data_IF_993796393805
#
_entry.id   IF_993796393805
#
_cell.length_a   1.000
_cell.length_b   1.000
_cell.length_c   1.000
_cell.angle_alpha   90.00
_cell.angle_beta   90.00
_cell.angle_gamma   90.00
#
_symmetry.space_group_name_H-M   'P 1'
#
loop_
_entity.id
_entity.type
_entity.pdbx_description
1 polymer ?
#
# COMPACT_ATOMS: atom_id res chain seq x y z
N UNK A 1 -38.01 -54.98 -16.29
CA UNK A 1 -37.39 -54.68 -17.33
C UNK A 1 -35.85 -54.81 -17.58
N UNK A 2 -35.29 -54.64 -18.93
CA UNK A 2 -34.28 -54.76 -19.29
C UNK A 2 -32.96 -54.24 -18.89
N UNK A 3 -31.83 -54.56 -17.85
CA UNK A 3 -31.04 -55.43 -18.48
C UNK A 3 -29.71 -54.92 -19.51
N UNK A 4 -28.46 -55.16 -19.19
CA UNK A 4 -27.16 -56.05 -18.24
C UNK A 4 -26.19 -56.15 -18.96
N UNK A 5 -24.92 -55.90 -18.15
CA UNK A 5 -23.00 -56.16 -18.47
C UNK A 5 -23.16 -55.12 -19.51
N UNK A 6 -21.80 -55.27 -19.96
CA UNK A 6 -20.42 -55.40 -19.19
C UNK A 6 -19.47 -56.24 -20.22
N UNK A 7 -18.28 -55.92 -20.46
CA UNK A 7 -16.97 -56.83 -20.94
C UNK A 7 -16.96 -57.38 -22.16
N UNK A 8 -15.83 -57.29 -23.01
CA UNK A 8 -15.27 -58.09 -23.76
C UNK A 8 -13.99 -57.69 -24.25
N UNK A 9 -12.47 -58.18 -24.20
CA UNK A 9 -11.74 -57.61 -25.26
C UNK A 9 -10.51 -58.51 -26.05
N UNK A 10 -10.12 -58.01 -26.99
CA UNK A 10 -9.51 -58.89 -28.17
C UNK A 10 -8.96 -57.60 -28.91
N UNK A 11 -7.62 -57.33 -29.62
CA UNK A 11 -6.57 -58.28 -29.57
C UNK A 11 -5.44 -58.59 -30.82
N UNK A 12 -4.98 -57.76 -32.00
CA UNK A 12 -3.84 -58.67 -32.69
C UNK A 12 -4.52 -59.53 -33.83
N UNK A 13 -3.51 -59.43 -34.91
CA UNK A 13 -2.00 -58.99 -35.45
C UNK A 13 -1.77 -58.47 -36.49
N UNK A 14 -0.94 -57.76 -36.76
CA UNK A 14 0.00 -57.46 -37.69
C UNK A 14 0.30 -58.24 -39.51
N UNK A 15 0.81 -57.72 -40.19
CA UNK A 15 2.09 -58.62 -41.09
C UNK A 15 1.49 -57.95 -42.77
N UNK A 16 2.78 -57.36 -43.77
CA UNK A 16 3.03 -57.25 -44.63
C UNK A 16 2.03 -56.83 -45.97
N UNK A 17 2.95 -55.72 -46.90
CA UNK A 17 3.61 -56.48 -47.74
C UNK A 17 5.34 -55.77 -48.59
N UNK A 18 6.24 -55.18 -49.12
CA UNK A 18 7.13 -54.60 -49.97
C UNK A 18 7.57 -54.75 -51.52
N UNK A 19 7.72 -54.36 -52.12
CA UNK A 19 9.23 -54.61 -53.09
C UNK A 19 9.77 -52.99 -53.34
N UNK A 20 10.77 -52.49 -52.70
CA UNK A 20 12.42 -53.54 -53.07
C UNK A 20 12.94 -53.26 -54.73
N UNK A 21 14.31 -52.68 -54.63
CA UNK A 21 15.11 -52.23 -55.91
C UNK A 21 14.74 -51.24 -56.18
N UNK A 22 16.11 -50.18 -56.64
CA UNK A 22 17.15 -50.37 -56.59
C UNK A 22 18.52 -49.75 -55.69
N UNK A 23 19.60 -48.98 -55.64
CA UNK A 23 20.84 -48.78 -56.42
C UNK A 23 20.85 -47.92 -57.22
N UNK A 24 22.23 -47.22 -57.39
CA UNK A 24 23.19 -47.41 -56.82
C UNK A 24 23.98 -45.65 -56.96
N UNK A 25 24.85 -45.44 -56.20
CA UNK A 25 26.03 -44.21 -55.73
C UNK A 25 27.20 -44.79 -57.18
N UNK A 26 28.48 -44.13 -57.17
CA UNK A 26 29.02 -42.39 -56.35
C UNK A 26 29.75 -41.45 -57.58
N UNK A 27 30.40 -40.39 -57.31
CA UNK A 27 31.49 -39.92 -57.24
C UNK A 27 31.88 -38.96 -58.17
N UNK A 28 32.58 -37.67 -57.96
CA UNK A 28 33.46 -37.23 -58.29
C UNK A 28 33.76 -36.10 -59.63
N UNK A 29 34.51 -34.79 -59.41
CA UNK A 29 35.29 -33.77 -60.03
C UNK A 29 34.65 -32.41 -61.15
N UNK A 30 34.93 -31.95 -60.58
CA UNK A 30 35.02 -30.56 -61.29
C UNK A 30 35.59 -30.30 -62.39
N UNK A 31 35.12 -28.83 -63.21
CA UNK A 31 35.64 -28.20 -63.43
C UNK A 31 35.69 -27.16 -64.56
N UNK A 32 36.16 -25.84 -64.16
CA UNK A 32 35.98 -24.88 -64.72
C UNK A 32 35.48 -24.23 -66.16
N UNK A 33 35.15 -22.86 -66.22
CA UNK A 33 35.34 -21.72 -67.08
C UNK A 33 36.00 -20.44 -66.65
N UNK A 34 36.74 -19.44 -67.57
CA UNK A 34 36.75 -18.93 -66.55
C UNK A 34 36.84 -16.89 -67.60
N UNK A 35 37.34 -15.96 -66.58
CA UNK A 35 37.69 -14.83 -67.23
C UNK A 35 36.57 -13.89 -67.55
N UNK A 36 35.75 -12.51 -67.37
CA UNK A 36 37.17 -11.57 -67.71
C UNK A 36 36.93 -10.20 -67.17
N UNK A 37 37.80 -8.97 -66.76
CA UNK A 37 38.60 -7.96 -66.72
C UNK A 37 37.14 -7.19 -65.63
N UNK A 38 38.15 -5.88 -65.31
CA UNK A 38 39.43 -5.11 -65.37
C UNK A 38 38.93 -4.30 -63.80
N UNK A 39 40.60 -4.14 -63.14
CA UNK A 39 41.16 -2.90 -62.43
C UNK A 39 40.28 -2.56 -60.98
N UNK A 40 41.12 -2.86 -60.19
CA UNK A 40 42.21 -2.00 -59.49
C UNK A 40 41.88 -0.38 -58.90
N UNK A 41 41.97 -0.09 -57.49
CA UNK A 41 43.13 0.06 -57.38
C UNK A 41 43.07 0.27 -55.64
N UNK A 42 44.08 -0.65 -54.93
CA UNK A 42 44.09 -0.69 -53.18
C UNK A 42 45.13 0.24 -52.85
N UNK A 43 44.71 0.98 -51.55
CA UNK A 43 45.22 1.86 -51.01
C UNK A 43 44.86 1.38 -48.95
N UNK A 44 46.63 1.86 -48.44
CA UNK A 44 45.71 2.26 -46.94
C UNK A 44 45.19 1.10 -45.74
N UNK A 45 46.25 0.21 -45.58
CA UNK A 45 46.23 -0.72 -44.37
C UNK A 45 46.50 0.23 -42.92
N UNK A 46 45.17 0.94 -42.30
CA UNK A 46 44.91 1.78 -41.01
C UNK A 46 44.77 1.48 -40.06
N UNK A 47 45.17 0.62 -38.99
CA UNK A 47 44.33 -0.31 -37.66
C UNK A 47 43.88 0.69 -36.90
N UNK A 48 42.88 0.90 -36.94
CA UNK A 48 41.83 1.89 -36.09
C UNK A 48 41.30 0.67 -35.04
N UNK A 49 41.80 1.04 -33.99
CA UNK A 49 41.76 0.02 -32.66
C UNK A 49 40.26 1.03 -32.17
N UNK A 50 39.46 0.12 -32.66
CA UNK A 50 38.09 0.84 -31.78
C UNK A 50 37.32 0.48 -30.68
N UNK A 51 38.27 0.91 -29.31
CA UNK A 51 38.16 0.94 -28.50
C UNK A 51 36.20 1.33 -28.13
N UNK A 52 35.51 0.04 -28.03
CA UNK A 52 33.87 -0.33 -28.13
C UNK A 52 33.19 0.45 -26.48
N UNK A 53 32.94 1.40 -26.08
CA UNK A 53 32.59 1.70 -25.03
C UNK A 53 31.22 0.98 -24.78
N UNK A 54 31.67 0.06 -23.93
CA UNK A 54 30.10 -0.76 -23.37
C UNK A 54 29.33 0.43 -22.53
N UNK A 55 29.06 0.76 -22.57
CA UNK A 55 28.02 1.52 -22.16
C UNK A 55 26.40 1.89 -22.67
N UNK A 56 25.79 0.23 -22.23
CA UNK A 56 24.46 0.11 -22.63
C UNK A 56 23.91 -1.40 -21.85
N UNK A 57 24.18 -2.28 -21.73
CA UNK A 57 24.25 -3.81 -21.52
C UNK A 57 23.85 -3.66 -20.01
N UNK A 58 25.09 -2.90 -19.45
CA UNK A 58 24.81 -3.16 -17.91
C UNK A 58 23.43 -2.56 -17.09
N UNK A 59 23.20 -1.38 -18.02
CA UNK A 59 21.46 -1.03 -17.35
C UNK A 59 20.42 -1.31 -18.00
N UNK A 60 20.96 -2.53 -19.15
CA UNK A 60 19.31 -3.05 -19.44
C UNK A 60 19.53 -4.59 -18.83
N UNK A 61 20.99 -5.33 -18.40
CA UNK A 61 20.72 -6.67 -17.82
C UNK A 61 20.53 -6.21 -16.09
N UNK A 62 20.81 -5.05 -15.65
CA UNK A 62 20.00 -4.67 -14.29
C UNK A 62 18.39 -4.26 -14.68
N UNK A 63 17.76 -3.84 -15.51
CA UNK A 63 16.26 -3.86 -15.85
C UNK A 63 15.99 -5.19 -15.85
N UNK A 64 16.42 -6.15 -16.54
CA UNK A 64 15.96 -7.42 -17.24
C UNK A 64 15.78 -8.03 -15.65
N UNK A 65 16.70 -8.21 -14.97
CA UNK A 65 16.70 -8.80 -13.80
C UNK A 65 15.78 -8.03 -12.48
N UNK A 66 15.83 -6.60 -12.84
CA UNK A 66 14.43 -6.21 -12.04
C UNK A 66 13.36 -6.30 -12.04
N UNK A 67 13.00 -6.86 -13.67
CA UNK A 67 11.64 -7.20 -14.00
C UNK A 67 11.57 -8.49 -13.98
N UNK A 68 12.58 -9.54 -13.81
CA UNK A 68 12.30 -11.02 -13.90
C UNK A 68 10.98 -11.47 -12.43
N UNK A 69 10.49 -12.07 -13.39
CA UNK A 69 9.13 -12.63 -12.63
C UNK A 69 9.47 -13.80 -11.41
N UNK A 70 10.50 -13.47 -9.83
CA UNK A 70 10.69 -14.19 -9.07
C UNK A 70 9.47 -14.26 -8.31
N UNK A 71 8.23 -15.45 -8.26
CA UNK A 71 7.66 -15.63 -7.28
C UNK A 71 8.13 -15.87 -6.24
N UNK A 72 9.20 -16.40 -6.00
CA UNK A 72 10.02 -16.58 -4.79
C UNK A 72 10.57 -15.41 -4.02
N UNK A 73 10.95 -14.25 -5.12
CA UNK A 73 11.18 -12.72 -4.08
C UNK A 73 10.16 -12.19 -3.67
N UNK A 74 9.20 -12.29 -4.38
CA UNK A 74 7.61 -11.77 -4.06
C UNK A 74 7.16 -12.29 -2.81
N UNK A 75 7.22 -13.88 -2.41
CA UNK A 75 6.79 -14.70 -1.12
C UNK A 75 7.64 -14.51 -0.39
N UNK A 76 8.95 -14.53 -0.35
CA UNK A 76 10.24 -13.84 0.37
C UNK A 76 9.60 -12.38 0.98
N UNK A 77 9.32 -11.53 0.17
CA UNK A 77 9.17 -10.15 0.85
C UNK A 77 8.08 -10.11 1.41
N UNK A 78 7.08 -10.42 0.96
CA UNK A 78 5.35 -10.77 1.88
C UNK A 78 5.74 -11.55 2.87
N UNK A 79 6.51 -12.71 2.89
CA UNK A 79 6.84 -13.07 4.87
C UNK A 79 7.56 -12.19 5.66
N UNK A 80 8.59 -11.10 4.72
CA UNK A 80 9.06 -10.46 5.58
C UNK A 80 8.76 -9.11 5.95
N UNK A 81 7.39 -8.50 5.54
CA UNK A 81 6.53 -7.68 5.91
C UNK A 81 5.72 -8.11 7.12
N UNK A 82 5.37 -9.19 6.99
CA UNK A 82 4.36 -9.82 7.80
C UNK A 82 5.07 -10.27 9.23
N UNK A 83 6.33 -10.68 9.20
CA UNK A 83 7.28 -10.55 10.44
C UNK A 83 7.82 -9.64 11.25
N UNK A 84 7.66 -8.12 10.01
CA UNK A 84 8.12 -6.87 10.40
C UNK A 84 6.55 -6.48 10.93
N UNK A 85 5.59 -6.98 10.57
CA UNK A 85 4.08 -6.49 11.47
C UNK A 85 3.80 -7.40 12.85
N UNK A 86 4.16 -8.37 12.46
CA UNK A 86 4.05 -9.48 14.07
C UNK A 86 4.76 -8.95 15.03
N UNK A 87 6.48 -8.13 14.38
CA UNK A 87 7.35 -7.90 15.54
C UNK A 87 6.57 -6.51 16.44
N UNK A 88 5.99 -5.27 15.44
CA UNK A 88 5.89 -4.55 15.76
C UNK A 88 4.83 -4.44 16.71
N UNK A 89 3.70 -5.01 16.29
CA UNK A 89 2.61 -5.53 17.11
C UNK A 89 2.88 -6.27 18.47
N UNK A 90 3.89 -7.11 18.75
CA UNK A 90 4.27 -7.67 20.03
C UNK A 90 4.71 -6.85 21.07
N UNK A 91 5.83 -5.68 20.43
CA UNK A 91 6.09 -4.89 20.58
C UNK A 91 5.00 -3.47 20.84
N UNK A 92 4.18 -3.21 20.58
CA UNK A 92 3.06 -2.67 20.76
C UNK A 92 2.01 -3.15 22.20
N UNK A 93 1.78 -4.31 22.10
CA UNK A 93 1.09 -5.08 23.12
C UNK A 93 2.09 -5.20 24.07
N UNK A 94 3.52 -5.48 24.17
CA UNK A 94 4.28 -5.08 25.24
C UNK A 94 4.01 -4.10 26.27
N UNK A 95 4.06 -2.66 24.88
CA UNK A 95 4.48 -1.43 25.90
C UNK A 95 2.58 -1.53 26.21
N UNK A 96 1.90 -1.90 25.53
CA UNK A 96 0.75 -1.98 26.43
C UNK A 96 0.31 -2.60 27.69
N UNK A 97 0.30 -3.52 27.82
CA UNK A 97 1.04 -4.54 28.96
C UNK A 97 1.80 -3.92 30.11
N UNK A 98 2.78 -3.31 29.40
CA UNK A 98 4.05 -2.72 30.45
C UNK A 98 3.12 -1.28 31.36
N UNK A 99 3.10 -0.30 30.56
CA UNK A 99 2.55 0.88 30.70
C UNK A 99 0.74 0.76 31.97
N UNK A 100 0.29 -0.46 31.32
CA UNK A 100 -1.52 -0.55 31.46
C UNK A 100 -1.22 -1.20 33.16
N UNK A 101 -0.04 -2.34 33.59
CA UNK A 101 0.36 -2.82 34.78
C UNK A 101 1.01 -1.88 35.38
N UNK A 102 1.15 -0.38 35.20
CA UNK A 102 1.52 0.42 36.03
C UNK A 102 3.17 0.33 36.25
N UNK A 103 3.89 -0.68 35.52
CA UNK A 103 5.32 -0.94 35.48
C UNK A 103 6.44 -0.03 35.19
N UNK A 104 6.10 1.03 34.92
CA UNK A 104 6.52 2.50 34.82
C UNK A 104 7.30 3.18 36.09
N UNK A 105 8.45 3.77 35.96
CA UNK A 105 9.03 4.20 37.28
C UNK A 105 8.56 5.98 36.71
N UNK A 106 7.30 6.24 36.35
CA UNK A 106 7.09 7.82 36.15
C UNK A 106 5.41 7.72 36.25
N UNK A 107 4.68 8.21 36.55
CA UNK A 107 3.41 8.65 36.73
C UNK A 107 2.39 7.57 35.78
N UNK A 108 1.74 6.76 36.04
CA UNK A 108 0.98 5.91 34.88
C UNK A 108 0.28 6.30 33.99
N UNK A 109 -0.31 5.23 33.20
CA UNK A 109 -1.36 6.09 32.03
C UNK A 109 -2.99 6.41 32.77
N UNK A 110 -3.27 5.64 33.44
CA UNK A 110 -4.63 5.64 34.24
C UNK A 110 -4.60 6.67 35.65
N UNK A 111 -3.48 6.95 36.01
CA UNK A 111 -2.96 8.03 36.84
C UNK A 111 -3.29 9.61 35.97
N UNK A 112 -2.05 9.86 35.18
CA UNK A 112 -2.14 11.13 34.58
C UNK A 112 -3.56 11.41 33.70
N UNK A 113 -4.37 10.15 33.26
CA UNK A 113 -5.51 10.67 32.84
C UNK A 113 -6.42 11.03 34.25
N UNK A 114 -6.31 10.45 35.21
CA UNK A 114 -7.26 10.86 36.36
C UNK A 114 -6.75 12.54 36.68
N UNK A 115 -5.17 12.54 36.85
CA UNK A 115 -5.19 13.63 37.12
C UNK A 115 -5.18 14.97 36.35
N UNK A 116 -5.42 14.65 34.94
CA UNK A 116 -5.91 15.74 33.91
C UNK A 116 -7.27 16.82 34.26
N UNK A 117 -6.85 18.38 34.13
CA UNK A 117 -7.97 18.83 34.27
C UNK A 117 -9.30 18.65 33.26
N UNK A 118 -10.87 18.93 33.96
CA UNK A 118 -11.96 18.61 33.03
C UNK A 118 -11.40 18.85 31.52
N UNK A 119 -11.20 20.21 31.42
CA UNK A 119 -10.89 21.00 29.88
C UNK A 119 -10.41 20.33 29.16
N UNK A 120 -9.08 19.33 29.94
CA UNK A 120 -8.24 18.65 28.74
C UNK A 120 -8.74 17.38 28.53
N UNK A 121 -9.83 17.20 29.72
CA UNK A 121 -10.52 15.86 28.95
C UNK A 121 -11.59 15.93 28.17
N UNK A 122 -12.56 16.97 27.91
CA UNK A 122 -13.52 17.84 27.23
C UNK A 122 -13.19 18.14 26.00
N UNK A 123 -11.50 18.54 25.64
CA UNK A 123 -10.85 18.66 24.82
C UNK A 123 -10.55 17.36 23.63
N UNK A 124 -9.89 16.47 24.35
CA UNK A 124 -9.31 15.28 23.70
C UNK A 124 -10.85 14.72 23.54
N UNK A 125 -11.99 14.48 24.46
CA UNK A 125 -13.47 13.73 24.40
C UNK A 125 -14.17 14.50 22.91
N UNK A 126 -13.90 15.80 22.77
CA UNK A 126 -14.40 16.13 21.44
C UNK A 126 -13.58 15.95 20.09
N UNK A 127 -12.79 16.02 20.06
CA UNK A 127 -11.66 15.55 18.79
C UNK A 127 -11.97 14.10 19.07
N UNK A 128 -12.21 12.87 20.13
CA UNK A 128 -12.57 11.63 19.66
C UNK A 128 -14.40 11.77 19.01
N UNK A 129 -14.90 12.81 19.40
CA UNK A 129 -16.26 12.76 18.73
C UNK A 129 -16.47 12.90 17.32
N UNK A 130 -15.35 13.69 16.72
CA UNK A 130 -15.46 14.55 15.90
C UNK A 130 -14.05 13.14 14.76
N UNK A 131 -13.70 12.77 15.30
CA UNK A 131 -13.19 11.41 14.52
C UNK A 131 -13.53 10.05 14.38
N UNK A 132 -14.92 9.78 15.59
CA UNK A 132 -15.96 9.03 15.23
C UNK A 132 -17.00 9.08 14.29
N UNK A 133 -17.10 10.54 14.61
CA UNK A 133 -17.99 11.03 13.28
C UNK A 133 -17.45 10.85 11.58
N UNK A 134 -15.69 11.42 11.68
CA UNK A 134 -15.40 11.16 10.14
C UNK A 134 -15.37 10.21 9.63
N UNK A 135 -15.43 8.71 10.48
CA UNK A 135 -15.17 7.77 10.16
C UNK A 135 -16.68 7.22 9.66
N UNK A 136 -17.32 7.98 10.41
CA UNK A 136 -18.96 7.52 9.99
C UNK A 136 -19.53 8.16 8.78
N UNK A 137 -18.83 9.12 8.39
CA UNK A 137 -19.45 10.30 7.06
C UNK A 137 -18.27 9.68 6.12
N UNK A 138 -17.55 8.88 6.53
CA UNK A 138 -16.41 8.20 5.13
C UNK A 138 -17.36 6.80 5.21
N UNK A 139 -18.15 6.19 6.14
CA UNK A 139 -18.32 4.93 5.19
C UNK A 139 -19.70 5.29 4.80
N UNK A 140 -20.54 6.24 5.27
CA UNK A 140 -22.02 6.90 4.47
C UNK A 140 -21.45 7.17 2.93
N UNK A 141 -20.54 7.76 3.29
CA UNK A 141 -19.82 8.60 1.44
C UNK A 141 -19.58 7.17 0.87
N UNK A 142 -18.93 6.20 1.37
CA UNK A 142 -18.50 5.23 0.56
C UNK A 142 -19.22 3.93 0.31
N UNK A 143 -20.41 3.68 1.24
CA UNK A 143 -21.49 3.14 0.63
C UNK A 143 -22.51 4.39 -0.43
N UNK A 144 -22.57 5.24 -0.32
CA UNK A 144 -23.04 6.58 -1.58
C UNK A 144 -22.67 6.26 -2.38
N UNK A 145 -21.52 6.49 -2.68
CA UNK A 145 -20.31 6.00 -4.00
C UNK A 145 -20.58 4.42 -4.55
N UNK A 146 -20.29 3.59 -3.99
CA UNK A 146 -20.34 1.85 -4.29
C UNK A 146 -21.53 2.02 -5.15
N UNK A 147 -22.94 2.43 -4.07
CA UNK A 147 -24.55 2.33 -5.01
C UNK A 147 -24.53 3.12 -6.15
N UNK A 148 -23.66 3.94 -6.85
CA UNK A 148 -23.62 4.95 -7.80
C UNK A 148 -22.64 4.99 -9.05
N UNK A 149 -23.18 3.82 -10.12
CA UNK A 149 -22.05 3.32 -11.13
C UNK A 149 -21.60 4.17 -11.34
N UNK A 150 -22.19 5.79 -12.01
CA UNK A 150 -21.27 7.13 -12.52
C UNK A 150 -19.93 7.42 -11.61
N UNK A 151 -20.96 7.21 -10.04
CA UNK A 151 -19.53 8.51 -9.27
C UNK A 151 -18.16 6.65 -8.69
N UNK A 152 -18.85 5.59 -9.08
CA UNK A 152 -18.03 4.47 -8.87
C UNK A 152 -16.97 4.29 -10.17
N UNK A 153 -17.34 4.95 -11.81
CA UNK A 153 -16.65 4.50 -12.81
C UNK A 153 -15.83 5.59 -12.67
N UNK A 154 -16.23 6.90 -12.19
CA UNK A 154 -15.20 7.69 -11.92
C UNK A 154 -13.69 7.30 -10.73
N UNK A 155 -14.23 7.00 -9.65
CA UNK A 155 -13.01 6.19 -9.00
C UNK A 155 -12.27 5.09 -9.39
N UNK A 156 -12.83 4.30 -9.94
CA UNK A 156 -12.24 3.24 -10.58
C UNK A 156 -11.46 2.97 -12.44
N UNK A 157 -11.76 4.67 -12.95
CA UNK A 157 -11.03 4.76 -14.08
C UNK A 157 -9.41 5.38 -13.71
N UNK A 158 -8.63 4.37 -14.18
CA UNK A 158 -6.94 4.62 -13.96
C UNK A 158 -6.75 6.08 -15.42
N UNK A 159 -7.25 6.70 -15.61
CA UNK A 159 -6.90 7.83 -16.12
C UNK A 159 -6.14 9.03 -15.38
N UNK A 160 -5.09 9.25 -15.96
CA UNK A 160 -4.11 10.42 -14.97
C UNK A 160 -4.84 11.43 -14.49
N UNK A 161 -5.73 11.92 -15.19
CA UNK A 161 -6.47 13.40 -15.16
C UNK A 161 -7.79 12.50 -13.62
N UNK A 162 -8.30 11.26 -13.76
CA UNK A 162 -8.83 10.85 -12.43
C UNK A 162 -7.80 10.75 -11.11
N UNK A 163 -7.11 10.13 -11.17
CA UNK A 163 -5.84 10.45 -10.43
C UNK A 163 -5.53 11.38 -9.98
N UNK A 164 -5.22 12.66 -10.78
CA UNK A 164 -4.63 14.08 -10.66
C UNK A 164 -5.96 14.71 -9.38
N UNK A 165 -7.14 14.15 -10.29
CA UNK A 165 -8.26 15.37 -10.08
C UNK A 165 -8.76 14.28 -8.09
N UNK A 166 -8.26 12.86 -7.95
CA UNK A 166 -8.74 12.54 -6.63
C UNK A 166 -7.45 12.91 -5.55
N UNK A 167 -6.39 13.16 -6.13
CA UNK A 167 -5.39 13.56 -5.58
C UNK A 167 -5.56 15.33 -4.89
N UNK A 168 -6.11 16.19 -5.92
CA UNK A 168 -6.78 17.09 -5.64
C UNK A 168 -8.07 17.55 -4.63
N UNK A 169 -8.40 16.43 -4.99
CA UNK A 169 -9.74 16.37 -3.96
C UNK A 169 -9.42 16.25 -2.46
N UNK A 170 -8.68 15.44 -2.11
CA UNK A 170 -8.77 15.24 -1.06
C UNK A 170 -7.20 15.64 -0.53
N UNK A 171 -6.48 17.09 -0.82
CA UNK A 171 -5.72 17.71 -0.53
C UNK A 171 -6.26 19.01 -0.23
N UNK A 172 -6.87 19.17 -1.47
CA UNK A 172 -7.94 20.92 -1.52
C UNK A 172 -8.75 20.80 -0.12
N UNK A 173 -9.14 19.49 -0.21
CA UNK A 173 -10.62 19.31 1.07
C UNK A 173 -10.00 19.40 2.10
N UNK A 174 -8.71 18.83 2.21
CA UNK A 174 -7.96 18.89 3.49
C UNK A 174 -7.27 19.86 4.61
N UNK A 175 -7.25 21.14 3.25
CA UNK A 175 -6.44 22.42 3.10
C UNK A 175 -8.13 22.91 3.64
N UNK A 176 -8.42 23.42 3.25
CA UNK A 176 -9.92 23.78 3.24
C UNK A 176 -10.76 23.74 4.43
N UNK A 177 -10.69 22.30 5.41
CA UNK A 177 -10.92 22.19 6.64
C UNK A 177 -10.14 22.92 7.68
N UNK A 178 -8.59 22.93 7.15
CA UNK A 178 -7.64 23.46 8.19
C UNK A 178 -7.67 25.17 8.46
N UNK A 179 -7.79 25.79 6.93
CA UNK A 179 -8.13 27.12 6.87
C UNK A 179 -9.32 27.85 7.27
N UNK A 180 -10.53 27.15 7.61
CA UNK A 180 -11.33 27.63 8.34
C UNK A 180 -11.71 27.63 9.79
N UNK A 181 -11.49 28.71 10.69
CA UNK A 181 -11.05 28.72 12.07
C UNK A 181 -12.57 28.22 12.65
N UNK A 182 -12.64 27.25 13.33
CA UNK A 182 -13.86 26.33 14.37
C UNK A 182 -15.09 27.41 15.04
N UNK A 183 -14.37 28.48 15.72
CA UNK A 183 -15.43 29.59 15.86
C UNK A 183 -15.87 30.47 15.19
N UNK A 184 -15.38 31.02 14.41
CA UNK A 184 -15.81 32.52 13.79
C UNK A 184 -17.21 31.90 12.50
N UNK A 185 -17.20 30.88 12.05
CA UNK A 185 -17.90 30.28 11.24
C UNK A 185 -18.12 28.66 11.35
N UNK A 186 -18.97 28.59 12.66
CA UNK A 186 -19.11 27.17 13.19
C UNK A 186 -19.78 25.92 11.45
N UNK A 187 -20.39 26.50 10.98
CA UNK A 187 -21.32 26.11 9.79
C UNK A 187 -20.73 25.41 8.17
N UNK A 188 -19.41 26.62 8.16
CA UNK A 188 -18.86 26.40 7.52
C UNK A 188 -17.21 25.49 7.37
N UNK A 189 -17.16 25.10 8.81
CA UNK A 189 -16.31 24.96 9.47
C UNK A 189 -16.45 23.04 9.39
N UNK A 190 -18.15 22.94 9.68
CA UNK A 190 -18.55 21.49 9.84
C UNK A 190 -19.00 21.15 8.51
N UNK A 191 -19.29 22.07 7.33
CA UNK A 191 -19.33 21.95 5.99
C UNK A 191 -17.98 21.24 5.33
N UNK A 192 -16.96 21.96 5.11
CA UNK A 192 -15.94 21.36 5.19
C UNK A 192 -15.25 20.62 5.50
N UNK A 193 -15.82 19.88 6.62
CA UNK A 193 -15.27 18.35 7.70
C UNK A 193 -16.19 17.63 7.05
N UNK A 194 -17.33 17.73 6.48
CA UNK A 194 -18.48 16.53 6.10
C UNK A 194 -17.89 16.30 4.75
N UNK A 195 -17.83 17.48 4.09
CA UNK A 195 -16.81 17.44 2.54
C UNK A 195 -15.25 16.49 2.42
N UNK A 196 -14.95 16.81 3.20
CA UNK A 196 -13.69 16.08 3.28
C UNK A 196 -13.71 14.79 3.43
N UNK A 197 -14.40 14.54 4.50
CA UNK A 197 -14.79 12.84 5.02
C UNK A 197 -15.51 12.45 3.97
N UNK A 198 -16.37 12.81 2.96
CA UNK A 198 -17.22 12.59 1.63
C UNK A 198 -16.35 12.33 0.74
N UNK A 199 -15.41 12.71 0.31
CA UNK A 199 -14.10 12.65 -1.06
C UNK A 199 -12.98 11.86 -0.80
N UNK A 200 -12.77 11.27 1.12
CA UNK A 200 -12.02 10.45 1.57
C UNK A 200 -12.85 9.06 1.61
N UNK A 201 -14.52 8.99 1.53
CA UNK A 201 -14.94 7.96 1.72
C UNK A 201 -15.32 7.57 0.15
N UNK A 202 -15.00 8.65 -0.94
CA UNK A 202 -15.14 8.10 -2.33
C UNK A 202 -14.21 7.76 -3.04
N UNK A 203 -12.94 7.79 -2.19
CA UNK A 203 -11.42 7.52 -2.31
C UNK A 203 -11.46 5.76 -2.20
N UNK A 204 -12.02 5.66 -0.87
CA UNK A 204 -12.22 4.40 -0.48
C UNK A 204 -13.07 3.72 -0.67
N UNK A 205 -13.96 3.97 -1.51
CA UNK A 205 -15.25 3.74 -2.10
C UNK A 205 -14.89 2.10 -3.03
N UNK A 206 -13.81 2.43 -3.72
CA UNK A 206 -13.31 0.92 -4.66
C UNK A 206 -13.15 -0.40 -3.79
N UNK A 207 -12.96 -0.07 -1.96
CA UNK A 207 -12.31 -1.05 -1.64
C UNK A 207 -13.88 -2.14 -1.76
N UNK A 208 -15.28 -1.62 -2.07
CA UNK A 208 -16.36 -2.44 -1.71
C UNK A 208 -16.37 -3.39 -2.71
N UNK A 209 -15.52 -4.00 -3.64
CA UNK A 209 -14.99 -4.96 -4.32
C UNK A 209 -14.75 -5.90 -3.61
N UNK A 210 -13.81 -5.65 -2.57
CA UNK A 210 -12.94 -6.94 -2.04
C UNK A 210 -13.95 -7.77 -0.87
N UNK A 211 -15.15 -6.98 -0.97
CA UNK A 211 -16.67 -7.62 -0.59
C UNK A 211 -17.01 -7.21 1.10
N UNK A 212 -18.14 -7.16 1.14
CA UNK A 212 -18.69 -6.59 2.59
C UNK A 212 -18.20 -7.41 4.00
N UNK A 213 -18.00 -8.69 3.83
CA UNK A 213 -17.13 -9.19 5.47
C UNK A 213 -15.74 -9.60 5.28
N UNK A 214 -15.51 -9.26 4.34
CA UNK A 214 -13.94 -8.72 3.90
C UNK A 214 -13.89 -7.38 5.27
N UNK A 215 -14.15 -6.22 4.19
CA UNK A 215 -14.30 -5.22 4.99
C UNK A 215 -14.57 -4.83 6.60
N UNK A 216 -15.67 -5.90 6.79
CA UNK A 216 -16.21 -5.49 8.66
C UNK A 216 -15.26 -6.35 9.19
N UNK A 217 -14.90 -7.43 8.42
CA UNK A 217 -13.25 -7.50 9.61
C UNK A 217 -11.90 -6.77 9.44
N UNK A 218 -11.54 -6.31 8.26
CA UNK A 218 -10.50 -5.30 8.49
C UNK A 218 -10.81 -3.87 9.22
N UNK A 219 -12.30 -3.50 9.37
CA UNK A 219 -12.84 -2.58 10.38
C UNK A 219 -12.55 -2.78 11.68
N UNK A 220 -13.01 -3.98 12.07
CA UNK A 220 -12.44 -4.61 13.52
C UNK A 220 -11.37 -4.81 13.72
N UNK A 221 -10.34 -5.19 12.84
CA UNK A 221 -8.88 -5.33 13.22
C UNK A 221 -8.18 -3.75 13.07
N UNK A 222 -8.86 -2.95 12.61
CA UNK A 222 -8.61 -1.50 12.30
C UNK A 222 -9.23 -0.87 13.41
N UNK A 223 -10.03 -0.84 14.08
CA UNK A 223 -10.47 -0.23 15.72
C UNK A 223 -9.63 -0.95 16.86
N UNK A 224 -9.40 -2.21 16.62
CA UNK A 224 -8.30 -3.14 18.11
C UNK A 224 -7.06 -2.23 17.54
N UNK A 225 -6.38 -2.06 16.70
CA UNK A 225 -4.90 -1.29 16.74
C UNK A 225 -5.15 0.18 16.36
N UNK A 226 -6.32 1.12 16.21
CA UNK A 226 -6.25 2.18 16.51
C UNK A 226 -7.06 2.32 17.89
N UNK A 227 -7.73 1.39 18.52
CA UNK A 227 -7.86 1.49 19.90
C UNK A 227 -6.51 1.39 20.71
N UNK A 228 -5.86 0.72 20.71
CA UNK A 228 -4.62 -0.09 21.27
C UNK A 228 -3.45 0.80 21.14
N UNK A 229 -3.54 1.21 20.07
CA UNK A 229 -2.39 1.89 20.14
C UNK A 229 -2.94 3.68 20.66
N UNK A 230 -3.88 4.20 20.17
CA UNK A 230 -4.42 6.11 21.05
C UNK A 230 -4.48 5.59 22.69
N UNK A 231 -4.75 4.20 22.82
CA UNK A 231 -4.17 3.66 24.83
C UNK A 231 -2.45 4.03 24.32
N UNK A 232 -1.96 2.86 23.61
CA UNK A 232 -0.58 3.63 24.55
C UNK A 232 0.26 4.68 24.10
N UNK A 233 -0.27 5.62 23.23
CA UNK A 233 -0.28 6.72 23.12
C UNK A 233 -0.59 7.91 24.41
N UNK A 234 -1.45 7.85 24.83
CA UNK A 234 -1.94 8.50 26.20
C UNK A 234 -1.46 8.02 27.32
N UNK A 235 -1.02 6.52 26.64
CA UNK A 235 -0.08 5.96 28.33
C UNK A 235 1.46 6.82 28.23
N UNK A 236 2.02 6.99 26.98
CA UNK A 236 3.75 7.23 27.26
C UNK A 236 4.18 8.84 27.26
N UNK A 237 5.25 8.94 27.80
CA UNK A 237 5.55 10.42 27.89
C UNK A 237 5.53 10.89 26.20
N UNK A 238 5.11 12.26 26.84
CA UNK A 238 5.11 12.72 25.13
C UNK A 238 5.83 13.37 24.50
N UNK A 239 7.11 13.23 25.29
CA UNK A 239 8.19 14.20 24.72
C UNK A 239 9.28 13.17 23.72
N UNK A 240 8.92 11.57 23.53
CA UNK A 240 9.76 10.65 22.52
C UNK A 240 8.99 10.49 21.47
N UNK A 241 7.63 10.15 21.45
CA UNK A 241 6.95 10.57 19.77
C UNK A 241 7.19 11.61 19.09
N UNK A 242 6.98 12.48 19.99
CA UNK A 242 6.92 13.98 19.12
C UNK A 242 8.49 14.88 18.63
N UNK A 243 8.83 14.13 18.63
CA UNK A 243 10.46 14.11 18.90
C UNK A 243 10.82 13.11 16.97
N UNK A 244 10.03 12.08 16.80
CA UNK A 244 10.13 11.23 16.07
C UNK A 244 9.50 11.55 14.83
N UNK A 245 8.76 12.80 14.32
CA UNK A 245 8.21 13.76 13.73
C UNK A 245 9.08 13.64 12.11
N UNK A 246 10.34 13.98 12.34
CA UNK A 246 11.38 14.13 11.44
C UNK A 246 11.86 13.02 10.78
N UNK A 247 11.78 11.63 11.38
CA UNK A 247 12.25 10.41 11.20
C UNK A 247 10.43 9.76 10.50
N UNK A 248 9.78 9.91 10.85
CA UNK A 248 8.14 9.82 10.44
C UNK A 248 7.92 10.22 8.80
N UNK A 249 8.41 11.98 8.76
CA UNK A 249 8.17 12.22 7.42
C UNK A 249 8.89 11.84 6.40
N UNK A 250 10.48 11.36 6.61
CA UNK A 250 10.70 10.49 5.92
C UNK A 250 10.29 8.96 5.73
N UNK A 251 10.26 8.95 6.51
CA UNK A 251 9.07 7.29 6.20
C UNK A 251 8.02 7.35 5.54
N UNK A 252 7.53 8.71 5.55
CA UNK A 252 6.51 8.85 4.74
C UNK A 252 6.49 9.14 3.50
N UNK A 253 7.51 9.88 2.97
CA UNK A 253 7.92 9.51 1.95
C UNK A 253 8.77 8.50 1.28
N UNK A 254 9.39 7.84 1.92
CA UNK A 254 9.43 6.54 1.15
C UNK A 254 7.99 5.65 1.14
N UNK A 255 7.47 5.33 1.89
CA UNK A 255 6.16 4.77 1.85
C UNK A 255 5.21 5.69 0.69
N UNK A 256 5.14 6.70 0.37
CA UNK A 256 4.49 7.56 -1.37
C UNK A 256 5.01 6.97 -2.12
N UNK A 257 6.54 7.38 -2.43
CA UNK A 257 7.52 6.53 -3.23
C UNK A 257 7.27 5.23 -3.65
N UNK A 258 7.33 4.32 -3.08
CA UNK A 258 6.65 2.79 -2.40
C UNK A 258 5.56 2.90 -3.40
N UNK A 259 4.80 3.28 -2.67
CA UNK A 259 3.18 3.32 -3.37
C UNK A 259 3.37 3.67 -4.67
N UNK A 260 3.92 4.64 -5.08
CA UNK A 260 3.78 5.17 -6.60
C UNK A 260 4.56 4.17 -7.20
N UNK A 261 5.19 3.87 -7.30
CA UNK A 261 6.44 3.19 -7.63
C UNK A 261 5.64 1.54 -8.03
N UNK A 262 4.76 0.83 -7.14
CA UNK A 262 3.86 0.13 -7.20
C UNK A 262 2.77 -0.08 -8.19
N UNK A 263 2.87 1.21 -8.81
CA UNK A 263 1.73 1.49 -9.42
C UNK A 263 2.12 1.37 -11.23
N UNK A 264 3.38 1.41 -11.38
CA UNK A 264 4.32 0.97 -12.62
C UNK A 264 4.84 -0.14 -12.53
N UNK A 265 4.91 -0.50 -11.86
CA UNK A 265 5.54 -2.03 -11.82
C UNK A 265 4.87 -3.27 -11.09
N UNK A 266 4.84 -4.27 -12.13
CA UNK A 266 4.00 -5.32 -11.94
C UNK A 266 4.59 -5.96 -10.26
N UNK A 267 3.68 -6.48 -9.46
CA UNK A 267 3.26 -7.13 -8.21
C UNK A 267 4.13 -8.50 -8.00
N UNK A 268 4.44 -8.61 -9.36
CA UNK A 268 5.34 -10.45 -9.40
C UNK A 268 6.66 -10.31 -10.04
N UNK A 269 7.28 -8.68 -10.23
CA UNK A 269 8.55 -8.44 -10.26
C UNK A 269 9.38 -8.70 -9.01
N UNK A 270 10.35 -9.48 -8.39
CA UNK A 270 11.41 -9.49 -7.80
C UNK A 270 11.35 -7.47 -6.91
N UNK A 271 11.20 -6.25 -8.02
CA UNK A 271 11.63 -5.42 -7.03
C UNK A 271 10.33 -4.76 -7.08
N UNK A 272 8.76 -4.98 -7.62
CA UNK A 272 7.35 -4.50 -7.87
C UNK A 272 7.44 -5.06 -6.57
N UNK A 273 6.97 -6.57 -6.18
CA UNK A 273 6.96 -6.95 -4.64
C UNK A 273 7.34 -6.53 -3.87
N UNK A 274 8.67 -5.95 -3.52
CA UNK A 274 9.64 -5.58 -2.80
C UNK A 274 8.85 -3.76 -2.33
N UNK A 275 8.50 -3.16 -3.84
CA UNK A 275 7.95 -1.92 -3.17
C UNK A 275 6.26 -2.28 -2.70
N UNK A 276 5.51 -3.35 -3.27
CA UNK A 276 4.11 -3.54 -2.81
C UNK A 276 4.52 -3.94 -1.47
N UNK A 277 5.20 -4.99 -1.17
CA UNK A 277 5.51 -5.31 0.53
C UNK A 277 5.72 -3.96 1.22
N UNK A 278 6.72 -3.02 0.93
CA UNK A 278 7.31 -1.80 1.56
C UNK A 278 5.72 -0.80 1.80
N UNK A 279 5.20 -0.96 0.97
CA UNK A 279 3.87 0.04 0.93
C UNK A 279 2.96 -1.04 1.94
N UNK A 280 2.37 -1.65 1.93
CA UNK A 280 1.47 -2.70 2.65
C UNK A 280 2.21 -2.58 4.17
N UNK A 281 3.25 -3.88 4.24
CA UNK A 281 3.12 -3.73 5.32
C UNK A 281 4.44 -2.59 6.71
N UNK A 282 5.21 -2.27 5.65
CA UNK A 282 6.17 -1.28 6.05
C UNK A 282 5.12 0.05 6.40
N UNK A 283 3.98 0.62 5.21
CA UNK A 283 3.46 1.39 5.72
C UNK A 283 2.19 1.36 6.70
N UNK A 284 1.60 -0.17 6.83
CA UNK A 284 0.78 -0.28 8.49
C UNK A 284 1.53 -0.33 9.82
N UNK A 285 3.10 -0.25 9.34
CA UNK A 285 3.74 0.15 10.82
C UNK A 285 3.74 1.49 10.89
N UNK A 286 4.26 2.50 9.83
CA UNK A 286 4.46 3.41 9.81
C UNK A 286 2.99 3.99 10.70
N UNK A 287 2.01 3.95 9.51
CA UNK A 287 1.04 5.04 9.56
C UNK A 287 0.07 4.73 11.55
N UNK A 288 0.63 3.37 11.97
CA UNK A 288 0.67 2.65 13.14
C UNK A 288 1.42 3.88 14.02
N UNK A 289 3.15 4.18 13.79
CA UNK A 289 3.53 5.35 14.42
C UNK A 289 3.29 6.50 13.79
N UNK A 290 3.16 7.09 13.11
CA UNK A 290 2.25 8.48 13.35
C UNK A 290 1.08 8.64 14.14
N UNK A 291 -0.04 7.50 13.86
CA UNK A 291 -1.63 7.54 15.20
C UNK A 291 -0.97 7.64 16.54
N UNK A 292 0.64 6.80 16.80
CA UNK A 292 0.87 7.46 18.17
C UNK A 292 1.87 8.92 18.16
N UNK A 293 2.28 9.49 17.29
CA UNK A 293 2.63 10.40 16.81
C UNK A 293 1.57 11.77 17.23
N UNK A 294 0.45 11.70 16.42
CA UNK A 294 -1.19 12.44 16.33
C UNK A 294 -1.70 12.70 17.75
N UNK A 295 -1.76 11.50 18.39
CA UNK A 295 -2.49 10.71 19.60
C UNK A 295 -1.68 11.74 20.97
N UNK A 296 -0.77 11.71 20.93
CA UNK A 296 0.21 12.61 21.77
C UNK A 296 0.46 14.08 21.17
N UNK A 297 0.47 14.23 19.76
CA UNK A 297 0.22 15.79 19.83
C UNK A 297 -1.15 16.22 19.78
N UNK A 298 -2.38 15.68 19.65
CA UNK A 298 -3.62 16.27 20.38
C UNK A 298 -3.68 16.10 22.23
N UNK A 299 -3.22 15.63 22.57
CA UNK A 299 -3.02 15.23 23.90
C UNK A 299 -2.12 16.85 24.50
N UNK A 300 -0.58 17.02 24.11
CA UNK A 300 0.03 18.02 24.35
C UNK A 300 -0.80 19.45 23.65
N UNK A 301 -1.22 19.51 22.73
CA UNK A 301 -2.43 20.42 22.31
C UNK A 301 -3.18 20.64 23.05
N UNK A 302 -4.02 19.72 24.07
CA UNK A 302 -5.32 19.91 24.95
C UNK A 302 -4.68 20.20 26.28
N UNK A 303 -3.85 20.08 26.40
CA UNK A 303 -2.57 20.61 28.01
C UNK A 303 -2.12 21.91 27.63
N UNK A 304 -1.86 22.15 26.55
CA UNK A 304 -0.96 23.41 26.36
C UNK A 304 -1.79 24.54 25.81
N UNK A 305 -2.52 24.74 25.23
CA UNK A 305 -3.64 25.65 24.85
C UNK A 305 -4.07 26.55 26.09
N UNK A 306 -3.81 27.60 26.27
CA UNK A 306 -4.82 28.49 27.42
C UNK A 306 -5.98 28.38 26.61
N UNK A 307 -6.34 28.10 28.25
CA UNK A 307 -8.00 28.04 28.23
C UNK A 307 -8.93 29.83 27.53
N UNK A 308 -8.05 30.88 28.17
CA UNK A 308 -8.46 32.45 27.81
C UNK A 308 -7.38 32.74 26.29
N UNK A 309 -6.92 32.20 25.66
CA UNK A 309 -5.84 32.43 25.08
C UNK A 309 -6.49 32.56 23.32
N UNK A 310 -5.41 33.79 22.67
CA UNK A 310 -6.53 33.75 21.35
C UNK A 310 -6.37 32.96 20.37
N UNK A 311 -5.22 31.95 20.49
CA UNK A 311 -5.80 30.65 19.85
C UNK A 311 -6.25 29.93 20.76
N UNK A 312 -7.32 29.13 20.06
CA UNK A 312 -8.35 28.32 20.73
C UNK A 312 -8.41 26.84 19.93
N UNK A 313 -8.82 25.79 20.98
CA UNK A 313 -8.39 24.72 20.74
C UNK A 313 -9.88 24.08 19.14
N UNK A 314 -9.28 23.73 18.64
CA UNK A 314 -10.20 23.29 17.37
C UNK A 314 -9.87 21.81 17.59
N UNK A 315 -10.99 20.82 17.86
CA UNK A 315 -11.45 19.71 18.11
C UNK A 315 -11.51 18.81 16.48
N UNK A 316 -11.86 19.63 15.15
CA UNK A 316 -11.83 18.95 13.84
C UNK A 316 -10.42 19.16 13.41
N UNK A 317 -9.99 20.55 13.68
CA UNK A 317 -8.24 20.23 13.05
C UNK A 317 -7.44 18.94 13.87
N UNK A 318 -7.89 19.10 14.95
CA UNK A 318 -7.06 18.06 15.70
C UNK A 318 -7.08 16.55 15.22
N UNK A 319 -8.54 16.62 15.33
CA UNK A 319 -8.88 14.98 15.24
C UNK A 319 -8.09 14.18 13.42
N UNK A 320 -7.87 15.51 12.26
CA UNK A 320 -7.73 14.92 10.96
C UNK A 320 -6.44 14.13 10.94
N UNK A 321 -5.25 14.18 11.82
CA UNK A 321 -4.13 13.65 11.69
C UNK A 321 -4.56 11.69 12.09
N UNK A 322 -5.43 11.44 13.14
CA UNK A 322 -5.56 10.25 13.62
C UNK A 322 -6.47 10.00 12.94
N UNK A 323 -7.71 10.36 11.99
CA UNK A 323 -8.21 10.26 11.08
C UNK A 323 -7.97 9.41 9.89
N UNK A 324 -6.97 10.54 9.37
CA UNK A 324 -6.05 10.10 8.17
C UNK A 324 -5.37 9.07 7.97
N UNK A 325 -4.72 8.56 9.12
CA UNK A 325 -3.61 7.43 9.83
C UNK A 325 -4.50 6.47 9.87
N UNK A 326 -6.19 6.37 10.59
CA UNK A 326 -7.09 5.69 10.71
C UNK A 326 -7.31 4.44 9.16
N UNK A 327 -7.37 5.44 8.43
CA UNK A 327 -7.72 5.21 6.98
C UNK A 327 -6.92 4.37 6.12
N UNK A 328 -5.64 4.96 6.32
CA UNK A 328 -4.49 4.25 5.76
C UNK A 328 -4.24 3.14 6.49
N UNK A 329 -4.09 2.85 7.48
CA UNK A 329 -4.24 1.56 8.09
C UNK A 329 -5.73 0.58 7.94
N UNK A 330 -6.80 0.98 7.70
CA UNK A 330 -8.03 0.35 7.12
C UNK A 330 -7.22 -0.45 5.75
N UNK A 331 -7.26 0.42 4.67
CA UNK A 331 -7.01 0.80 3.46
C UNK A 331 -5.96 -0.52 3.56
N UNK A 332 -4.73 -0.74 4.45
CA UNK A 332 -3.81 -1.66 4.12
C UNK A 332 -4.20 -2.48 4.78
N UNK A 333 -4.71 -2.84 6.13
CA UNK A 333 -5.37 -4.21 6.13
C UNK A 333 -6.77 -4.88 5.97
N UNK A 334 -7.37 -4.07 5.15
CA UNK A 334 -8.11 -4.49 3.43
C UNK A 334 -7.61 -5.35 2.94
N UNK A 335 -6.68 -4.58 2.13
CA UNK A 335 -5.27 -5.42 1.20
C UNK A 335 -4.82 -6.72 1.30
N UNK A 336 -4.23 -6.77 2.69
CA UNK A 336 -3.55 -7.59 3.26
C UNK A 336 -4.51 -8.67 3.56
N UNK A 337 -5.53 -8.51 4.04
CA UNK A 337 -7.02 -9.12 4.10
C UNK A 337 -7.07 -9.98 2.14
N UNK A 338 -7.29 -8.99 1.59
CA UNK A 338 -7.75 -9.81 0.15
C UNK A 338 -6.58 -10.54 -0.11
N UNK A 339 -5.29 -10.38 -0.57
CA UNK A 339 -4.14 -11.24 -0.76
C UNK A 339 -4.20 -12.02 0.26
N UNK A 340 -3.64 -12.14 1.36
CA UNK A 340 -4.23 -13.29 2.53
C UNK A 340 -5.13 -14.57 2.09
N UNK A 341 -6.04 -13.93 1.29
CA UNK A 341 -7.46 -14.96 1.12
C UNK A 341 -6.81 -15.67 -0.36
N UNK A 342 -5.99 -15.79 -1.37
CA UNK A 342 -5.94 -16.03 -2.13
C UNK A 342 -5.07 -17.16 -2.18
N UNK A 343 -3.63 -17.55 -1.61
CA UNK A 343 -3.54 -18.87 -1.20
C UNK A 343 -4.55 -20.03 -0.03
N UNK A 344 -5.24 -20.03 -0.40
CA UNK A 344 -5.66 -21.13 0.24
C UNK A 344 -7.02 -22.01 -0.55
N UNK A 345 -6.91 -22.51 -1.97
CA UNK A 345 -7.38 -23.24 -2.67
C UNK A 345 -6.60 -24.38 -3.49
#
# INVERSE_FOLDING_TARGET
>A
MLAARLVCLRALPCQTIRPTITQASPALRSSSIKAYRLWQPSQGYASRVRTGTRRGKLGQEVKEAAFEPSAEAALKADRLGKFIVAGGAAVGLGALCYYGMGMSSEIGAIERAAIWPQYVKDRIQSTYMYFAGSIGMTALSAVAVSRSPALMNLMTKGSWLAIGATFAAMIGAGMLVRSIPYENNPVAKHAAWMLHSGVMGAVVAPLAFLGGPLLIRAAWYTAGIVGGLSTVAMCAPSEKFLNMGGPLGIGLGFVIASSIGSMFLPPTSAFGAGLYSVAVYGGLVLFGMFLLYDTQLVVKRAETLPVYGVAKYDPINACLGIYTDTLNIFIRVATMLAGGGSGRK
#
